data_IF_687290324047
#
_entry.id   IF_687290324047
#
_cell.length_a   1.000
_cell.length_b   1.000
_cell.length_c   1.000
_cell.angle_alpha   90.00
_cell.angle_beta   90.00
_cell.angle_gamma   90.00
#
_symmetry.space_group_name_H-M   'P 1'
#
loop_
_entity.id
_entity.type
_entity.pdbx_description
1 polymer ?
#
# COMPACT_ATOMS: atom_id res chain seq x y z
N UNK A 1 8.47 9.27 16.38
CA UNK A 1 8.46 10.89 16.48
C UNK A 1 7.34 11.51 15.74
N UNK A 2 7.67 13.00 16.18
CA UNK A 2 5.95 13.40 16.14
C UNK A 2 6.28 14.66 15.65
N UNK A 3 5.15 15.45 14.62
CA UNK A 3 5.22 17.02 14.25
C UNK A 3 3.75 17.17 14.56
N UNK A 4 3.21 18.30 14.88
CA UNK A 4 1.66 19.31 14.63
C UNK A 4 1.69 19.42 12.84
N UNK A 5 0.47 18.91 12.82
CA UNK A 5 0.00 19.45 11.32
C UNK A 5 0.24 20.69 11.11
N UNK A 6 0.05 21.29 12.38
CA UNK A 6 -0.12 23.12 12.36
C UNK A 6 1.14 23.84 11.49
N UNK A 7 1.04 24.08 10.12
CA UNK A 7 1.82 24.74 9.47
C UNK A 7 2.65 25.76 10.05
N UNK A 8 3.63 26.50 9.24
CA UNK A 8 4.07 27.96 10.06
C UNK A 8 4.38 28.86 8.42
N UNK A 9 4.87 29.60 8.55
CA UNK A 9 5.63 30.48 7.58
C UNK A 9 6.81 29.79 7.12
N UNK A 10 7.95 29.51 8.26
CA UNK A 10 8.78 29.30 8.31
C UNK A 10 8.99 27.41 7.64
N UNK A 11 8.22 27.07 8.63
CA UNK A 11 7.91 25.61 7.58
C UNK A 11 6.94 24.82 7.56
N UNK A 12 6.28 24.64 6.35
CA UNK A 12 5.13 23.74 5.80
C UNK A 12 5.17 22.26 6.23
N UNK A 13 4.33 21.57 5.65
CA UNK A 13 3.62 20.11 6.64
C UNK A 13 4.95 19.26 5.48
N UNK A 14 4.85 19.30 4.30
CA UNK A 14 6.00 18.86 3.54
C UNK A 14 7.51 18.72 4.03
N UNK A 15 8.24 19.88 4.63
CA UNK A 15 9.55 20.25 5.13
C UNK A 15 9.52 19.40 6.60
N UNK A 16 8.06 19.35 7.39
CA UNK A 16 8.02 18.69 8.15
C UNK A 16 8.03 17.46 8.21
N UNK A 17 7.60 16.72 7.12
CA UNK A 17 7.57 15.31 6.98
C UNK A 17 9.05 14.96 6.57
N UNK A 18 10.00 15.68 5.82
CA UNK A 18 11.31 15.72 5.77
C UNK A 18 12.14 15.66 6.79
N UNK A 19 11.95 16.74 7.51
CA UNK A 19 12.37 16.65 8.70
C UNK A 19 12.54 15.48 9.37
N UNK A 20 10.94 15.16 9.71
CA UNK A 20 10.66 13.85 10.62
C UNK A 20 11.65 12.28 10.08
N UNK A 21 11.78 12.52 9.01
CA UNK A 21 12.00 11.35 8.40
C UNK A 21 13.92 11.13 8.29
N UNK A 22 14.24 12.48 8.89
CA UNK A 22 15.96 12.95 8.79
C UNK A 22 16.08 12.50 10.25
N UNK A 23 15.37 12.75 11.49
CA UNK A 23 15.21 12.87 12.75
C UNK A 23 15.20 11.23 12.83
N UNK A 24 14.33 10.67 12.24
CA UNK A 24 14.35 9.21 12.48
C UNK A 24 15.30 8.57 11.87
N UNK A 25 16.30 8.97 11.64
CA UNK A 25 17.50 8.46 10.96
C UNK A 25 17.20 7.45 9.73
N UNK A 26 16.16 7.89 9.15
CA UNK A 26 15.83 7.21 7.23
C UNK A 26 17.06 7.64 6.28
N UNK A 27 17.35 8.90 6.00
CA UNK A 27 18.81 9.65 5.42
C UNK A 27 19.94 8.81 5.56
N UNK A 28 20.12 7.64 6.88
CA UNK A 28 21.49 7.15 6.98
C UNK A 28 21.04 5.54 6.62
N UNK A 29 19.91 5.02 6.51
CA UNK A 29 19.04 3.72 5.81
C UNK A 29 20.80 3.51 4.45
N UNK A 30 21.15 2.40 4.21
CA UNK A 30 21.67 1.68 3.01
C UNK A 30 20.87 1.35 2.04
N UNK A 31 20.34 2.58 1.45
CA UNK A 31 19.20 2.38 -0.03
C UNK A 31 19.65 2.64 -1.43
N UNK A 32 21.54 3.26 -1.40
CA UNK A 32 21.79 2.99 -2.81
C UNK A 32 22.06 1.88 -3.68
N UNK A 33 21.56 2.25 -4.84
CA UNK A 33 21.59 1.69 -5.83
C UNK A 33 19.91 -0.01 -5.76
N UNK A 34 19.64 0.40 -4.31
CA UNK A 34 18.56 -0.54 -4.06
C UNK A 34 16.69 0.46 -4.09
N UNK A 35 16.08 -1.02 -4.68
CA UNK A 35 14.67 -1.07 -5.39
C UNK A 35 13.53 -1.11 -3.86
N UNK A 36 13.12 0.10 -3.65
CA UNK A 36 12.80 0.53 -2.68
C UNK A 36 11.29 0.70 -2.75
N UNK A 37 10.25 0.38 -2.24
CA UNK A 37 8.91 -0.09 -2.54
C UNK A 37 8.08 0.80 -1.78
N UNK A 38 7.58 2.22 -1.81
CA UNK A 38 6.50 2.79 -1.14
C UNK A 38 5.32 2.46 -1.24
N UNK A 39 5.04 1.55 -0.63
CA UNK A 39 3.48 1.34 -0.07
C UNK A 39 2.49 2.34 0.83
N UNK A 40 1.36 2.59 -0.23
CA UNK A 40 0.53 3.39 -0.08
C UNK A 40 -1.02 3.07 -0.55
N UNK A 41 -1.73 3.68 -0.22
CA UNK A 41 -3.59 3.19 -0.51
C UNK A 41 -3.70 4.80 -1.75
N UNK A 42 -3.89 4.35 -3.04
CA UNK A 42 -3.85 5.29 -3.61
C UNK A 42 -5.40 6.59 -3.69
N UNK A 43 -6.13 6.06 -2.61
CA UNK A 43 -7.51 6.41 -2.31
C UNK A 43 -8.53 5.47 -3.68
N UNK A 44 -9.93 5.59 -3.17
CA UNK A 44 -10.64 5.52 -4.03
C UNK A 44 -11.23 6.11 -4.80
N UNK A 45 -12.18 6.25 -6.12
CA UNK A 45 -12.38 7.47 -7.19
C UNK A 45 -13.78 8.20 -6.07
N UNK A 46 -13.39 9.35 -6.20
CA UNK A 46 -14.88 10.03 -5.54
C UNK A 46 -14.44 10.01 -3.81
N UNK A 47 -13.67 9.33 -3.09
CA UNK A 47 -13.10 9.45 -1.75
C UNK A 47 -12.53 10.35 -1.55
N UNK A 48 -11.98 11.38 -1.33
CA UNK A 48 -10.67 12.54 -0.99
C UNK A 48 -10.04 12.39 0.29
N UNK A 49 -10.39 11.14 0.94
CA UNK A 49 -10.02 10.76 2.46
C UNK A 49 -8.52 9.93 2.36
N UNK A 50 -7.57 10.75 1.89
CA UNK A 50 -6.45 9.65 1.36
C UNK A 50 -5.44 10.65 1.72
N UNK A 51 -4.23 9.96 1.45
CA UNK A 51 -2.73 10.86 1.45
C UNK A 51 -2.44 11.40 0.11
N UNK A 52 -2.54 12.41 0.46
CA UNK A 52 -1.87 13.22 -1.29
C UNK A 52 -0.65 13.16 -1.60
N UNK A 53 -0.86 13.00 -2.97
CA UNK A 53 0.80 12.92 -4.24
C UNK A 53 1.60 13.67 -3.43
N UNK A 54 1.71 14.68 -3.01
CA UNK A 54 2.71 15.46 -2.57
C UNK A 54 3.26 14.82 -1.27
N UNK A 55 2.91 14.34 -0.07
CA UNK A 55 3.97 13.54 0.76
C UNK A 55 4.30 12.37 -0.08
N UNK A 56 4.27 11.18 -0.58
CA UNK A 56 4.59 10.63 -1.74
C UNK A 56 6.10 11.54 -2.26
N UNK A 57 5.65 12.78 -3.09
CA UNK A 57 6.47 13.09 -3.56
C UNK A 57 7.58 12.96 -2.81
N UNK A 58 7.39 13.88 -1.61
CA UNK A 58 8.71 14.20 -0.56
C UNK A 58 9.52 12.79 -0.30
N UNK A 59 8.77 11.86 0.15
CA UNK A 59 9.38 10.47 0.36
C UNK A 59 10.01 10.22 -0.57
N UNK A 60 9.82 10.01 -2.10
CA UNK A 60 10.47 9.73 -2.99
C UNK A 60 11.95 11.01 -3.75
N UNK A 61 11.75 11.89 -3.47
CA UNK A 61 12.21 13.10 -3.75
C UNK A 61 14.12 12.08 -2.90
N UNK A 62 13.71 12.05 -1.45
CA UNK A 62 14.72 11.52 -0.10
C UNK A 62 15.20 10.11 -0.18
N UNK A 63 14.45 9.34 -1.23
CA UNK A 63 15.20 8.20 -1.57
C UNK A 63 15.79 8.06 -2.57
N UNK A 64 15.29 8.83 -3.47
CA UNK A 64 16.43 9.30 -4.93
C UNK A 64 17.74 9.88 -4.20
N UNK A 65 17.54 11.28 -3.49
CA UNK A 65 18.92 11.72 -2.64
C UNK A 65 19.96 10.69 -2.21
N UNK A 66 18.97 9.46 -1.44
CA UNK A 66 19.82 8.68 -1.06
C UNK A 66 20.77 7.69 -2.01
N UNK A 67 20.19 7.75 -3.18
CA UNK A 67 20.72 6.45 -4.83
C UNK A 67 19.70 5.41 -4.89
N UNK A 68 18.37 5.56 -3.80
CA UNK A 68 17.96 4.48 -4.25
C UNK A 68 16.78 4.49 -5.28
N UNK A 69 16.28 3.66 -6.09
CA UNK A 69 15.17 3.43 -7.12
C UNK A 69 14.20 3.12 -6.69
N UNK A 70 13.26 4.08 -6.24
CA UNK A 70 11.99 4.13 -5.58
C UNK A 70 10.83 3.69 -6.80
N UNK A 71 9.64 3.39 -6.15
CA UNK A 71 8.51 3.09 -6.86
C UNK A 71 7.16 2.95 -5.80
N UNK A 72 5.94 3.66 -6.20
CA UNK A 72 5.16 3.65 -5.71
C UNK A 72 4.48 2.33 -5.90
N UNK A 73 3.76 1.39 -4.66
CA UNK A 73 2.86 0.40 -5.14
C UNK A 73 1.71 -0.12 -4.11
N UNK A 74 1.36 -0.87 -4.35
CA UNK A 74 0.12 -1.18 -3.93
C UNK A 74 -0.79 -2.76 -4.87
N UNK A 75 -1.75 -3.29 -3.89
CA UNK A 75 -1.86 -4.51 -4.30
C UNK A 75 -3.45 -4.62 -4.77
N UNK A 76 -4.19 -5.17 -5.83
CA UNK A 76 -5.55 -5.52 -6.17
C UNK A 76 -6.38 -5.62 -4.93
N UNK A 77 -7.66 -4.85 -5.04
CA UNK A 77 -8.70 -5.12 -3.97
C UNK A 77 -9.31 -6.54 -4.06
N UNK A 78 -10.18 -7.33 -3.43
CA UNK A 78 -11.46 -8.17 -3.70
C UNK A 78 -12.39 -7.59 -3.62
N UNK A 79 -12.72 -6.64 -3.08
CA UNK A 79 -14.43 -5.54 -3.57
C UNK A 79 -14.16 -5.34 -4.47
N UNK A 80 -15.54 -4.96 -5.46
CA UNK A 80 -16.16 -4.59 -6.04
C UNK A 80 -15.90 -3.04 -6.54
N UNK A 81 -15.05 -2.40 -7.84
CA UNK A 81 -14.19 -0.80 -7.41
C UNK A 81 -13.38 -0.81 -8.25
N UNK A 82 -12.63 -0.07 -9.08
CA UNK A 82 -11.95 0.54 -9.87
C UNK A 82 -10.29 0.16 -9.36
N UNK A 83 -10.08 -1.19 -8.36
CA UNK A 83 -8.92 -1.66 -7.92
C UNK A 83 -8.64 -2.84 -8.12
N UNK A 84 -9.47 -3.29 -8.77
CA UNK A 84 -10.14 -5.03 -9.06
C UNK A 84 -8.56 -5.55 -9.91
N UNK A 85 -8.22 -4.69 -10.53
CA UNK A 85 -7.27 -5.63 -11.84
C UNK A 85 -5.86 -3.83 -11.57
N UNK A 86 -4.90 -4.52 -12.63
CA UNK A 86 -4.08 -3.17 -12.22
C UNK A 86 -4.04 -1.84 -13.10
N UNK A 87 -4.96 -1.95 -14.55
CA UNK A 87 -5.42 -1.43 -15.38
C UNK A 87 -5.98 0.16 -14.64
N UNK A 88 -7.41 -0.44 -13.93
CA UNK A 88 -8.03 0.14 -13.38
C UNK A 88 -7.43 0.57 -12.19
N UNK A 89 -6.93 -0.19 -11.97
CA UNK A 89 -5.86 0.53 -10.44
C UNK A 89 -5.05 1.71 -10.96
N UNK A 90 -4.13 1.71 -11.61
CA UNK A 90 -3.51 2.93 -12.08
C UNK A 90 -4.49 3.61 -12.32
N UNK A 91 -5.65 3.25 -13.26
CA UNK A 91 -6.26 4.81 -13.38
C UNK A 91 -6.73 5.56 -12.35
N UNK A 92 -7.44 4.80 -11.87
CA UNK A 92 -7.80 4.99 -10.24
C UNK A 92 -6.55 6.51 -9.63
N UNK A 93 -5.47 5.80 -9.55
CA UNK A 93 -4.37 6.15 -8.82
C UNK A 93 -4.14 7.72 -9.66
N UNK A 94 -4.15 8.01 -10.87
CA UNK A 94 -3.74 8.58 -11.70
C UNK A 94 -5.35 9.41 -11.65
N UNK A 95 -6.19 9.13 -11.37
CA UNK A 95 -7.30 10.55 -11.09
C UNK A 95 -7.37 10.96 -9.65
N UNK A 96 -6.77 10.31 -8.64
CA UNK A 96 -6.68 11.31 -7.63
C UNK A 96 -5.15 11.64 -7.55
N UNK A 97 -4.44 11.55 -8.77
CA UNK A 97 -2.84 12.46 -9.04
C UNK A 97 -2.35 11.62 -8.50
N UNK A 98 -1.78 10.53 -8.91
CA UNK A 98 -0.39 9.41 -8.35
C UNK A 98 0.49 9.28 -9.70
N UNK A 99 -0.22 10.34 -11.09
CA UNK A 99 1.31 9.94 -12.19
C UNK A 99 2.55 10.07 -11.81
N UNK A 100 3.39 9.49 -12.56
CA UNK A 100 4.72 9.09 -12.57
C UNK A 100 5.21 11.08 -12.44
N UNK A 101 4.85 11.67 -13.07
CA UNK A 101 5.77 13.29 -13.32
C UNK A 101 4.83 13.81 -11.83
N UNK A 102 3.75 13.53 -11.43
CA UNK A 102 3.37 14.17 -9.83
C UNK A 102 4.31 13.38 -8.81
N UNK A 103 4.50 12.37 -8.61
CA UNK A 103 5.19 11.27 -7.59
C UNK A 103 6.71 10.84 -7.69
N UNK A 104 7.26 11.54 -9.02
CA UNK A 104 8.41 11.44 -9.56
C UNK A 104 9.53 10.24 -9.37
N UNK A 105 8.26 8.92 -9.56
CA UNK A 105 9.00 7.25 -9.66
C UNK A 105 7.46 6.97 -10.95
N UNK A 106 7.99 5.71 -11.00
CA UNK A 106 6.51 4.62 -11.59
C UNK A 106 6.15 4.46 -10.59
N UNK A 107 4.85 3.62 -10.45
CA UNK A 107 3.85 3.25 -9.94
C UNK A 107 3.72 2.10 -10.45
N UNK A 108 4.27 0.34 -9.92
CA UNK A 108 3.33 -0.74 -10.08
C UNK A 108 2.79 -1.82 -8.97
N UNK A 109 2.04 -1.95 -9.43
CA UNK A 109 0.90 -2.99 -8.91
C UNK A 109 1.48 -4.34 -8.62
N UNK A 110 1.78 -4.55 -7.38
CA UNK A 110 2.96 -5.34 -7.28
C UNK A 110 1.87 -6.82 -6.90
N UNK A 111 1.01 -6.96 -7.24
CA UNK A 111 0.06 -8.47 -7.40
C UNK A 111 0.00 -9.23 -9.13
N UNK A 112 0.59 -8.01 -9.76
CA UNK A 112 0.19 -8.38 -11.16
C UNK A 112 -1.37 -7.55 -11.84
N UNK A 113 -1.83 -7.69 -13.04
CA UNK A 113 -2.83 -7.60 -13.68
C UNK A 113 -3.62 -8.25 -13.01
N UNK A 114 -4.16 -9.52 -12.59
CA UNK A 114 -5.31 -9.87 -11.78
C UNK A 114 -5.43 -9.98 -10.95
N UNK A 115 -4.38 -9.96 -10.04
CA UNK A 115 -4.26 -9.74 -8.53
C UNK A 115 -3.67 -11.10 -8.26
N UNK A 116 -2.91 -11.72 -8.79
CA UNK A 116 -2.65 -13.19 -8.78
C UNK A 116 -1.11 -13.67 -8.91
N UNK A 117 -0.37 -12.87 -8.83
CA UNK A 117 1.15 -12.37 -9.11
C UNK A 117 1.65 -12.26 -7.57
N UNK A 118 2.43 -13.40 -7.18
CA UNK A 118 2.33 -13.41 -5.93
C UNK A 118 3.54 -14.16 -5.04
N UNK A 119 4.17 -14.54 -4.01
CA UNK A 119 5.27 -15.09 -3.56
C UNK A 119 4.98 -15.50 -2.20
N UNK A 120 4.70 -16.97 -1.66
CA UNK A 120 4.18 -17.09 -0.69
C UNK A 120 5.32 -17.57 0.37
N UNK A 121 5.27 -16.17 1.23
CA UNK A 121 6.31 -16.02 2.80
C UNK A 121 5.74 -16.93 3.89
N UNK A 122 6.84 -17.88 4.11
CA UNK A 122 6.67 -18.98 5.23
C UNK A 122 6.14 -17.87 6.74
N UNK A 123 5.26 -17.76 7.40
CA UNK A 123 5.55 -16.98 8.06
C UNK A 123 4.73 -17.75 9.77
N UNK A 124 5.44 -17.42 10.99
CA UNK A 124 5.21 -18.38 12.30
C UNK A 124 3.76 -18.02 12.94
N UNK A 125 2.48 -17.98 12.04
CA UNK A 125 1.59 -17.13 12.46
C UNK A 125 0.40 -18.33 13.23
N UNK A 126 -0.67 -17.97 13.93
CA UNK A 126 -1.74 -19.18 14.71
C UNK A 126 -2.45 -19.32 13.31
N UNK A 127 -2.75 -18.74 12.69
CA UNK A 127 -3.91 -19.22 11.64
C UNK A 127 -3.25 -19.44 10.11
N UNK A 128 -2.49 -18.49 9.84
CA UNK A 128 -1.93 -18.42 8.42
C UNK A 128 -0.58 -19.04 8.48
N UNK A 129 0.36 -19.96 8.01
CA UNK A 129 1.53 -20.09 7.99
C UNK A 129 2.02 -19.90 6.39
N UNK A 130 1.44 -19.16 5.98
CA UNK A 130 2.43 -18.37 5.27
C UNK A 130 0.95 -17.05 4.50
N UNK A 131 2.04 -16.05 4.26
CA UNK A 131 1.41 -14.91 3.28
C UNK A 131 1.86 -14.73 2.40
N UNK A 132 0.80 -14.75 0.61
CA UNK A 132 0.55 -14.38 -0.03
C UNK A 132 0.90 -13.13 -0.54
N UNK A 133 2.34 -12.59 -0.41
CA UNK A 133 2.61 -11.21 -0.89
C UNK A 133 2.72 -10.66 -2.46
N UNK A 134 2.16 -9.83 -2.54
CA UNK A 134 2.49 -9.69 -4.36
C UNK A 134 3.99 -9.16 -4.42
N UNK A 135 3.77 -9.99 -5.92
CA UNK A 135 5.70 -10.52 -6.15
C UNK A 135 6.58 -8.95 -5.86
N UNK A 136 6.16 -8.24 -6.70
CA UNK A 136 7.09 -6.64 -6.67
C UNK A 136 6.97 -6.08 -4.86
N UNK A 137 6.39 -6.33 -4.15
CA UNK A 137 6.85 -5.91 -2.89
C UNK A 137 8.08 -6.93 -2.43
N UNK A 138 8.31 -8.31 -2.74
CA UNK A 138 9.16 -9.20 -2.34
C UNK A 138 10.21 -9.15 -2.95
N UNK A 139 10.16 -8.70 -4.36
CA UNK A 139 11.45 -8.41 -5.25
C UNK A 139 11.80 -7.03 -4.42
N UNK A 140 11.13 -5.97 -4.25
CA UNK A 140 12.04 -5.09 -3.47
C UNK A 140 13.04 -5.20 -1.77
N UNK A 141 14.48 -4.85 -2.44
CA UNK A 141 14.86 -4.48 -1.24
C UNK A 141 14.82 -3.71 -0.11
N UNK A 142 13.78 -3.15 0.13
CA UNK A 142 13.20 -2.41 0.97
C UNK A 142 11.93 -1.64 0.70
N UNK A 143 10.86 -1.52 1.76
CA UNK A 143 9.58 -1.31 1.79
C UNK A 143 9.35 -0.22 3.23
N UNK A 144 8.78 0.93 2.29
CA UNK A 144 8.76 2.37 2.75
C UNK A 144 6.62 2.11 3.24
N UNK A 145 6.31 2.05 4.32
CA UNK A 145 4.70 2.24 4.63
C UNK A 145 4.15 3.43 4.78
N UNK A 146 3.63 4.71 3.83
CA UNK A 146 3.61 5.65 4.17
C UNK A 146 1.61 5.54 3.97
N UNK A 147 1.23 5.79 5.35
CA UNK A 147 0.10 5.39 5.97
C UNK A 147 -0.35 6.85 6.38
N UNK A 148 -2.20 6.64 5.40
CA UNK A 148 -3.39 7.37 6.46
C UNK A 148 -3.86 6.79 7.45
N UNK A 149 -3.03 7.04 8.57
CA UNK A 149 -3.88 6.43 10.24
C UNK A 149 -6.03 6.95 9.99
N UNK A 150 -6.02 5.75 9.95
CA UNK A 150 -7.77 5.85 10.22
C UNK A 150 -8.54 5.02 10.88
N UNK A 151 -9.60 5.41 11.57
CA UNK A 151 -10.65 4.34 12.14
C UNK A 151 -10.85 2.80 10.91
N UNK A 152 -11.54 1.94 11.58
CA UNK A 152 -11.58 0.59 10.65
C UNK A 152 -12.64 -0.11 11.48
N UNK A 153 -13.84 -0.66 10.55
CA UNK A 153 -15.08 -1.34 11.32
C UNK A 153 -14.52 -2.93 12.15
N UNK A 154 -13.66 -3.35 10.67
CA UNK A 154 -12.88 -5.23 11.58
C UNK A 154 -11.98 -4.57 12.63
N UNK A 155 -11.46 -3.90 12.21
CA UNK A 155 -9.69 -3.66 12.98
C UNK A 155 -10.17 -2.93 14.14
N UNK A 156 -10.92 -2.32 14.33
CA UNK A 156 -10.58 -0.74 15.20
C UNK A 156 -9.62 0.30 14.46
N UNK A 157 -9.08 0.30 14.06
CA UNK A 157 -8.04 0.80 13.45
C UNK A 157 -7.30 0.42 12.11
N UNK A 158 -6.79 1.26 11.06
CA UNK A 158 -6.11 0.89 10.39
C UNK A 158 -5.11 1.80 9.92
N UNK A 159 -3.91 1.38 10.27
CA UNK A 159 -2.45 2.02 10.26
C UNK A 159 -1.11 0.82 9.57
N UNK A 160 -0.32 1.24 9.80
CA UNK A 160 1.00 0.87 8.79
C UNK A 160 0.79 -0.75 8.82
N UNK A 161 0.68 -1.29 10.60
CA UNK A 161 0.45 -3.04 9.93
C UNK A 161 -0.83 -3.33 8.91
N UNK A 162 -1.87 -2.59 8.83
CA UNK A 162 -2.55 -2.78 8.28
C UNK A 162 -2.29 -2.77 6.53
N UNK A 163 -2.02 -1.52 6.35
CA UNK A 163 -1.67 -0.81 5.15
C UNK A 163 -0.15 -1.92 4.72
N UNK A 164 0.67 -2.49 5.11
CA UNK A 164 1.50 -3.77 4.94
C UNK A 164 0.96 -5.41 5.03
N UNK A 165 0.55 -5.93 5.82
CA UNK A 165 -0.12 -6.68 6.22
C UNK A 165 -1.80 -7.21 4.63
N UNK A 166 -2.51 -6.28 5.04
CA UNK A 166 -3.54 -7.01 3.86
C UNK A 166 -3.12 -5.75 2.80
N UNK A 167 -2.84 -4.96 2.82
CA UNK A 167 -2.18 -3.81 1.61
C UNK A 167 -1.35 -4.84 0.54
N UNK A 168 -0.66 -5.64 1.23
CA UNK A 168 0.66 -5.97 0.08
C UNK A 168 0.22 -7.32 -0.02
N UNK A 169 -0.90 -8.34 0.76
CA UNK A 169 -1.42 -9.22 0.43
C UNK A 169 -2.03 -9.28 -1.34
N UNK A 170 -1.64 -10.12 -2.23
CA UNK A 170 -2.19 -10.68 -3.49
C UNK A 170 -3.56 -10.53 -2.96
N UNK A 171 -4.62 -10.89 -4.25
CA UNK A 171 -5.99 -11.16 -3.96
C UNK A 171 -6.58 -12.58 -3.21
N UNK A 172 -5.70 -13.64 -3.41
CA UNK A 172 -5.57 -14.76 -2.85
C UNK A 172 -5.27 -14.73 -1.79
N UNK A 173 -3.81 -13.98 -1.13
CA UNK A 173 -3.63 -13.72 0.60
C UNK A 173 -4.42 -12.89 1.05
N UNK A 174 -5.16 -12.01 0.64
CA UNK A 174 -6.20 -11.36 0.53
C UNK A 174 -7.55 -11.86 1.71
N UNK A 175 -7.97 -13.08 0.25
CA UNK A 175 -9.11 -14.01 0.68
C UNK A 175 -8.62 -15.02 1.94
N UNK A 176 -7.43 -15.61 2.12
CA UNK A 176 -7.30 -16.10 2.82
C UNK A 176 -7.25 -15.42 3.85
N UNK A 177 -6.67 -13.99 4.54
CA UNK A 177 -7.32 -13.63 5.62
C UNK A 177 -8.51 -13.00 6.04
N UNK A 178 -9.47 -13.47 4.99
CA UNK A 178 -10.30 -12.69 5.10
C UNK A 178 -11.46 -13.86 5.65
N UNK A 179 -11.20 -15.24 4.68
CA UNK A 179 -12.34 -16.46 4.85
C UNK A 179 -12.06 -17.44 5.92
N UNK A 180 -12.73 -17.12 7.33
CA UNK A 180 -13.10 -18.00 8.03
C UNK A 180 -14.19 -18.23 7.81
N UNK A 181 -15.13 -17.62 7.79
CA UNK A 181 -16.46 -18.26 6.76
C UNK A 181 -16.76 -19.20 5.29
N UNK A 182 -16.94 -20.71 6.37
CA UNK A 182 -17.15 -21.77 5.46
C UNK A 182 -18.44 -21.42 4.49
N UNK A 183 -19.01 -21.13 3.33
CA UNK A 183 -19.92 -20.64 3.09
C UNK A 183 -20.80 -22.60 3.37
N UNK A 184 -21.94 -22.27 4.00
CA UNK A 184 -22.56 -23.64 3.70
C UNK A 184 -23.64 -23.47 3.00
N UNK A 185 -24.24 -24.59 2.08
CA UNK A 185 -25.62 -24.48 1.44
C UNK A 185 -26.20 -25.36 1.55
N UNK A 186 -27.41 -25.48 2.25
CA UNK A 186 -28.93 -25.74 2.15
C UNK A 186 -29.41 -26.40 1.10
N UNK A 187 -29.03 -28.02 1.08
CA UNK A 187 -29.94 -28.48 -0.56
C UNK A 187 -31.25 -27.87 -0.40
N UNK A 188 -32.21 -28.48 0.58
CA UNK A 188 -33.10 -28.24 0.19
C UNK A 188 -34.21 -26.93 0.03
N UNK A 189 -32.62 -25.84 0.01
CA UNK A 189 -33.05 -24.28 0.01
C UNK A 189 -32.59 -23.74 -1.16
N UNK A 190 -31.65 -24.30 -1.96
CA UNK A 190 -30.74 -23.99 -2.73
C UNK A 190 -32.04 -24.21 -4.22
N UNK A 191 -31.67 -22.99 -5.08
CA UNK A 191 -32.78 -23.15 -6.41
C UNK A 191 -31.02 -23.17 -6.93
N UNK A 192 -29.98 -23.18 -6.75
CA UNK A 192 -29.15 -23.27 -7.96
C UNK A 192 -28.86 -22.63 -9.18
N UNK A 193 -28.82 -21.21 -8.70
CA UNK A 193 -28.56 -19.53 -9.02
C UNK A 193 -27.60 -19.55 -9.56
N UNK A 194 -26.43 -20.41 -8.86
CA UNK A 194 -25.15 -19.89 -9.31
C UNK A 194 -24.30 -19.13 -8.07
#
# INVERSE_FOLDING_TARGET
>A
YYTSFRARPEMNLLQKLRRLMERAGMMEMPLEGKFTAVKMHFGEPGNLAFLRPNYARVVVDALKEMGAKPFLTDCNTLYTGMRRNALDHLQAAWENGFGPLQVGCPILIADGLLGNDHVAVPIEGEYLHEALIGRAAVDADAVISLTHFKAHECTGIGGALKNLGMGLGSTAGKRAMHCDGKPMVTPSRCIGCG
#
